data_IF_040634475677
#
_entry.id   IF_040634475677
#
_cell.length_a   1.000
_cell.length_b   1.000
_cell.length_c   1.000
_cell.angle_alpha   90.00
_cell.angle_beta   90.00
_cell.angle_gamma   90.00
#
_symmetry.space_group_name_H-M   'P 1'
#
loop_
_entity.id
_entity.type
_entity.pdbx_description
1 polymer ?
#
# COMPACT_ATOMS: atom_id res chain seq x y z
N UNK A 1 -31.40 41.67 34.26
CA UNK A 1 -31.83 41.08 33.09
C UNK A 1 -30.87 39.85 32.98
N UNK A 2 -31.63 38.94 32.72
CA UNK A 2 -31.05 37.04 33.11
C UNK A 2 -30.74 36.55 31.80
N UNK A 3 -30.30 36.43 31.22
CA UNK A 3 -30.29 35.60 30.06
C UNK A 3 -30.25 34.31 29.97
N UNK A 4 -31.28 33.58 29.83
CA UNK A 4 -31.69 32.11 29.77
C UNK A 4 -31.14 31.52 28.53
N UNK A 5 -29.95 30.74 28.45
CA UNK A 5 -29.55 29.82 27.61
C UNK A 5 -30.48 28.63 27.78
N UNK A 6 -30.77 28.46 26.37
CA UNK A 6 -31.26 27.31 25.64
C UNK A 6 -30.25 26.34 25.51
N UNK A 7 -30.07 25.15 26.46
CA UNK A 7 -29.74 23.94 26.02
C UNK A 7 -30.42 23.01 24.46
N UNK A 8 -29.58 22.84 23.52
CA UNK A 8 -30.20 22.88 22.34
C UNK A 8 -29.54 21.03 22.42
N UNK A 9 -30.58 20.43 22.54
CA UNK A 9 -30.55 19.11 22.89
C UNK A 9 -30.22 18.44 20.95
N UNK A 10 -29.22 17.91 20.78
CA UNK A 10 -28.85 17.05 19.16
C UNK A 10 -29.31 15.77 19.85
N UNK A 11 -30.50 15.34 18.77
CA UNK A 11 -30.99 13.80 18.89
C UNK A 11 -29.83 12.98 18.73
N UNK A 12 -29.21 12.12 19.19
CA UNK A 12 -27.74 11.31 19.15
C UNK A 12 -28.82 10.17 18.28
N UNK A 13 -28.89 9.99 17.24
CA UNK A 13 -29.39 9.15 16.16
C UNK A 13 -28.90 7.65 16.70
N UNK A 14 -29.68 6.76 17.21
CA UNK A 14 -29.40 5.55 17.42
C UNK A 14 -28.72 4.55 16.46
N UNK A 15 -27.14 4.28 15.89
CA UNK A 15 -27.04 3.77 15.05
C UNK A 15 -27.45 2.29 15.44
N UNK A 16 -28.39 2.02 15.60
CA UNK A 16 -28.70 0.05 15.55
C UNK A 16 -28.35 -0.73 14.03
N UNK A 17 -28.25 -0.22 13.18
CA UNK A 17 -28.47 -0.70 11.75
C UNK A 17 -26.91 -1.40 11.82
N UNK A 18 -25.44 -0.55 12.29
CA UNK A 18 -24.20 -0.86 12.06
C UNK A 18 -23.56 -2.36 12.82
N UNK A 19 -24.10 -2.61 14.19
CA UNK A 19 -23.67 -3.90 14.92
C UNK A 19 -23.81 -5.42 14.56
N UNK A 20 -24.85 -5.41 13.21
CA UNK A 20 -25.44 -6.92 12.85
C UNK A 20 -24.02 -7.48 11.69
N UNK A 21 -23.17 -6.96 10.98
CA UNK A 21 -22.39 -7.07 10.05
C UNK A 21 -20.82 -7.67 10.79
N UNK A 22 -20.36 -7.56 12.29
CA UNK A 22 -19.07 -7.58 12.62
C UNK A 22 -19.20 -8.67 14.09
N UNK A 23 -19.92 -9.47 13.86
CA UNK A 23 -20.19 -10.98 14.99
C UNK A 23 -19.06 -12.09 14.12
N UNK A 24 -19.07 -11.52 13.08
CA UNK A 24 -17.88 -12.87 12.36
C UNK A 24 -16.73 -12.72 12.09
N UNK A 25 -16.13 -11.58 12.80
CA UNK A 25 -14.44 -11.16 12.38
C UNK A 25 -14.28 -11.37 13.67
N UNK A 26 -14.41 -12.06 14.42
CA UNK A 26 -13.58 -12.22 15.40
C UNK A 26 -13.05 -13.92 16.30
N UNK A 27 -13.41 -14.99 15.08
CA UNK A 27 -13.07 -16.17 15.24
C UNK A 27 -12.21 -16.64 14.43
N UNK A 28 -10.67 -16.52 14.27
CA UNK A 28 -9.95 -17.72 14.10
C UNK A 28 -8.86 -17.54 12.87
N UNK A 29 -9.12 -16.33 12.14
CA UNK A 29 -8.50 -15.69 11.77
C UNK A 29 -7.03 -15.06 12.07
N UNK A 30 -5.92 -15.28 12.18
CA UNK A 30 -4.65 -15.04 13.09
C UNK A 30 -4.18 -14.26 11.36
N UNK A 31 -4.25 -14.22 10.37
CA UNK A 31 -3.15 -13.48 9.18
C UNK A 31 -4.24 -13.39 8.07
N UNK A 32 -4.95 -11.95 8.07
CA UNK A 32 -5.25 -11.70 6.38
C UNK A 32 -5.13 -10.33 5.98
N UNK A 33 -4.98 -10.84 4.81
CA UNK A 33 -4.96 -9.70 3.28
C UNK A 33 -6.05 -9.33 2.99
N UNK A 34 -5.71 -7.52 2.75
CA UNK A 34 -7.29 -7.12 2.20
C UNK A 34 -6.52 -6.37 1.53
N UNK A 35 -7.25 -6.14 -0.38
CA UNK A 35 -6.79 -4.83 -0.93
C UNK A 35 -7.86 -3.94 -1.20
N UNK A 36 -7.21 -2.77 -0.14
CA UNK A 36 -8.03 -1.54 -0.31
C UNK A 36 -8.08 -1.09 -1.43
N UNK A 37 -7.22 -0.82 -2.37
CA UNK A 37 -7.35 -0.21 -3.49
C UNK A 37 -6.70 -0.89 -4.78
N UNK A 38 -6.87 -1.01 -5.91
CA UNK A 38 -6.18 -1.87 -6.61
C UNK A 38 -6.05 -0.92 -8.38
N UNK A 39 -6.12 0.23 -7.96
CA UNK A 39 -5.69 1.33 -9.37
C UNK A 39 -4.25 1.40 -8.97
N UNK A 40 -4.16 1.54 -10.40
CA UNK A 40 -2.63 2.26 -10.91
C UNK A 40 -2.53 3.81 -11.53
N UNK A 41 -1.62 4.66 -11.37
CA UNK A 41 -1.01 5.70 -11.68
C UNK A 41 -1.50 7.28 -11.12
N UNK A 42 -1.58 8.46 -11.28
CA UNK A 42 -1.78 9.14 -10.60
C UNK A 42 -3.57 9.82 -10.88
N UNK A 43 -3.82 9.71 -12.27
CA UNK A 43 -5.30 9.82 -12.82
C UNK A 43 -6.41 9.36 -11.56
N UNK A 44 -7.34 9.39 -11.03
CA UNK A 44 -8.35 9.23 -10.34
C UNK A 44 -9.22 8.19 -11.04
N UNK A 45 -9.82 7.08 -10.98
CA UNK A 45 -11.19 6.78 -11.35
C UNK A 45 -11.72 6.12 -10.84
N UNK A 46 -12.89 6.38 -11.12
CA UNK A 46 -14.17 6.31 -10.21
C UNK A 46 -14.42 4.39 -10.15
N UNK A 47 -13.93 3.97 -10.50
CA UNK A 47 -14.44 2.19 -10.54
C UNK A 47 -13.59 1.63 -9.62
N UNK A 48 -12.39 2.43 -9.36
CA UNK A 48 -11.14 1.49 -8.62
C UNK A 48 -10.76 2.62 -7.56
N UNK A 49 -10.19 2.45 -6.69
CA UNK A 49 -9.71 3.45 -5.75
C UNK A 49 -8.09 2.89 -5.86
N UNK A 50 -7.17 4.40 -5.63
CA UNK A 50 -5.74 4.05 -5.34
C UNK A 50 -5.23 2.58 -4.68
N UNK A 51 -3.90 2.43 -5.48
CA UNK A 51 -3.16 1.70 -4.88
C UNK A 51 -3.44 1.33 -3.03
N UNK A 52 -3.59 0.56 -2.30
CA UNK A 52 -3.29 0.52 -0.85
C UNK A 52 -3.39 -0.97 -0.54
N UNK A 53 -2.85 -1.72 0.39
CA UNK A 53 -3.00 -3.02 1.03
C UNK A 53 -3.22 -2.93 2.23
N UNK A 54 -3.79 -3.81 2.83
CA UNK A 54 -4.21 -3.86 4.28
C UNK A 54 -3.57 -5.44 4.59
N UNK A 55 -2.55 -5.64 5.75
CA UNK A 55 -2.16 -6.97 6.41
C UNK A 55 -2.29 -7.26 7.59
N UNK A 56 -3.21 -8.13 7.96
CA UNK A 56 -3.38 -7.74 9.68
C UNK A 56 -3.05 -9.18 10.21
N UNK A 57 -2.03 -8.98 11.22
CA UNK A 57 -1.24 -10.21 11.73
C UNK A 57 -1.63 -10.01 13.65
N UNK A 58 -2.39 -11.28 13.54
CA UNK A 58 -2.78 -11.37 14.97
C UNK A 58 -3.71 -9.89 15.90
N UNK A 59 -4.40 -9.69 15.02
CA UNK A 59 -5.09 -8.15 15.31
C UNK A 59 -4.72 -6.56 15.09
N UNK A 60 -3.30 -7.10 14.36
CA UNK A 60 -2.53 -5.22 14.41
C UNK A 60 -2.72 -4.80 12.83
N UNK A 61 -2.64 -3.91 12.49
CA UNK A 61 -3.18 -3.82 10.54
C UNK A 61 -1.76 -3.12 10.65
N UNK A 62 -0.99 -3.56 9.46
CA UNK A 62 0.08 -3.33 8.42
C UNK A 62 -0.53 -2.50 7.09
N UNK A 63 -0.51 -1.51 7.13
CA UNK A 63 -1.15 -1.01 5.77
C UNK A 63 0.48 -0.78 4.97
N UNK A 64 -0.16 -1.11 3.53
CA UNK A 64 1.47 -1.35 2.70
C UNK A 64 0.75 -0.04 1.19
N UNK A 65 1.54 0.79 1.19
CA UNK A 65 0.68 2.38 0.29
C UNK A 65 -0.42 2.72 0.73
N UNK A 66 -0.90 4.05 0.44
CA UNK A 66 -1.99 5.13 0.86
C UNK A 66 -2.34 5.77 -0.29
N UNK A 67 -2.44 5.23 -1.37
CA UNK A 67 -3.14 5.62 -2.43
C UNK A 67 -4.57 6.52 -2.44
N UNK A 68 -5.23 7.07 -3.44
CA UNK A 68 -6.53 7.89 -3.21
C UNK A 68 -7.40 6.77 -2.44
N UNK A 69 -7.84 7.41 -1.58
CA UNK A 69 -9.10 7.02 -0.36
C UNK A 69 -8.88 5.51 0.26
N UNK A 70 -7.88 5.34 0.89
CA UNK A 70 -6.97 4.37 1.36
C UNK A 70 -7.68 4.54 2.86
N UNK A 71 -7.48 5.55 3.54
CA UNK A 71 -7.90 5.98 4.89
C UNK A 71 -9.28 5.20 4.95
N UNK A 72 -10.53 5.91 3.60
CA UNK A 72 -12.34 5.49 3.26
C UNK A 72 -12.31 3.86 3.37
N UNK A 73 -11.32 3.24 2.23
CA UNK A 73 -11.38 2.11 2.21
C UNK A 73 -11.02 1.00 3.17
N UNK A 74 -9.77 1.57 4.00
CA UNK A 74 -9.44 1.10 5.24
C UNK A 74 -10.73 0.92 6.39
N UNK A 75 -11.52 1.75 6.48
CA UNK A 75 -12.64 1.98 7.50
C UNK A 75 -13.86 1.43 6.79
N UNK A 76 -14.04 0.88 5.26
CA UNK A 76 -15.08 -0.16 4.39
C UNK A 76 -14.50 -1.41 4.39
N UNK A 77 -13.27 -1.64 4.37
CA UNK A 77 -12.58 -3.37 5.10
C UNK A 77 -13.24 -3.54 6.71
N UNK A 78 -13.47 -2.24 7.32
CA UNK A 78 -13.95 -3.08 8.89
C UNK A 78 -12.35 -3.15 9.42
N UNK A 79 -11.76 -2.36 9.39
CA UNK A 79 -10.52 -2.10 9.88
C UNK A 79 -10.90 -1.09 11.02
N UNK A 80 -9.85 -0.45 11.78
CA UNK A 80 -10.48 0.41 12.98
C UNK A 80 -8.91 0.79 13.42
N UNK A 81 -8.79 2.34 13.26
CA UNK A 81 -7.46 3.03 13.84
C UNK A 81 -6.97 2.59 14.63
N UNK A 82 -7.44 2.35 15.97
CA UNK A 82 -6.84 1.64 17.39
C UNK A 82 -5.93 0.47 16.37
N UNK A 83 -5.84 -0.40 15.54
CA UNK A 83 -5.29 -1.86 15.17
C UNK A 83 -4.42 -1.07 14.34
N UNK A 84 -3.81 0.08 13.37
CA UNK A 84 -2.81 0.21 12.64
C UNK A 84 -1.49 0.60 13.70
N UNK A 85 -1.12 -0.39 13.54
CA UNK A 85 0.45 -0.64 13.45
C UNK A 85 1.73 -0.52 13.15
N UNK A 86 1.49 -0.16 11.81
CA UNK A 86 2.58 0.53 11.02
C UNK A 86 2.13 0.85 9.68
N UNK A 87 2.65 1.72 8.55
CA UNK A 87 2.91 1.95 7.33
C UNK A 87 3.60 1.93 6.89
N UNK A 88 4.02 1.14 5.34
CA UNK A 88 4.66 0.88 4.94
C UNK A 88 4.86 1.54 3.78
N UNK A 89 5.61 2.71 3.05
CA UNK A 89 5.46 3.16 1.41
C UNK A 89 6.50 2.54 0.90
N UNK A 90 5.99 1.63 -0.57
CA UNK A 90 6.70 1.33 -1.72
C UNK A 90 7.81 2.65 -2.04
N UNK A 91 7.40 3.67 -2.56
CA UNK A 91 8.00 4.67 -3.44
C UNK A 91 7.17 5.73 -3.32
N UNK A 92 7.83 7.09 -3.16
CA UNK A 92 7.03 8.12 -3.42
C UNK A 92 6.06 9.19 -4.31
N UNK A 93 5.72 8.10 -5.16
CA UNK A 93 4.50 8.65 -6.25
C UNK A 93 3.55 9.40 -5.43
N UNK A 94 2.68 10.15 -6.23
CA UNK A 94 1.30 10.69 -5.90
C UNK A 94 0.67 9.29 -5.21
N UNK A 95 0.31 8.52 -5.96
CA UNK A 95 -1.00 7.47 -6.30
C UNK A 95 -0.81 6.22 -5.00
N UNK A 96 0.87 6.56 -5.14
CA UNK A 96 1.00 5.86 -3.59
C UNK A 96 0.91 6.72 -2.44
N UNK A 97 1.31 7.78 -2.13
CA UNK A 97 0.96 8.42 -1.01
C UNK A 97 0.14 9.62 -0.41
N UNK A 98 -0.80 10.05 -1.53
CA UNK A 98 -1.48 11.05 -1.36
C UNK A 98 -2.58 10.88 -0.24
N UNK A 99 -2.88 9.89 0.20
CA UNK A 99 -3.61 9.72 1.25
C UNK A 99 -2.95 9.28 2.75
N UNK A 100 -1.91 9.33 2.77
CA UNK A 100 -0.58 9.06 4.04
C UNK A 100 -1.19 9.58 4.79
N UNK A 101 -1.21 10.93 4.88
CA UNK A 101 -0.91 12.32 6.39
C UNK A 101 -2.44 11.95 6.54
N UNK A 102 -3.43 11.78 5.66
CA UNK A 102 -4.96 11.82 6.02
C UNK A 102 -5.31 10.61 7.42
N UNK A 103 -4.19 9.65 7.68
CA UNK A 103 -4.21 8.67 8.51
C UNK A 103 -3.59 9.47 10.25
N UNK A 104 -2.90 10.39 10.37
CA UNK A 104 -2.28 10.43 11.38
C UNK A 104 -3.34 11.94 11.30
N UNK A 105 -4.22 12.44 10.36
CA UNK A 105 -4.57 14.47 10.42
C UNK A 105 -6.04 13.77 11.01
N UNK A 106 -6.26 12.76 10.58
CA UNK A 106 -7.94 12.10 11.26
C UNK A 106 -8.04 11.60 11.90
N UNK A 107 -7.22 11.01 12.62
CA UNK A 107 -6.63 10.16 13.90
C UNK A 107 -6.63 10.91 15.35
N UNK A 108 -6.08 12.01 15.12
CA UNK A 108 -5.67 13.57 15.58
C UNK A 108 -7.00 14.28 15.99
N UNK A 109 -7.45 14.58 15.56
CA UNK A 109 -9.18 14.97 15.80
C UNK A 109 -10.13 13.71 16.15
N UNK A 110 -9.72 12.82 16.56
CA UNK A 110 -10.73 11.91 17.29
C UNK A 110 -10.50 11.36 18.52
N UNK A 111 -11.22 12.18 19.74
CA UNK A 111 -11.03 12.05 20.56
C UNK A 111 -11.16 10.38 21.25
N UNK A 112 -9.73 9.63 22.23
CA UNK A 112 -10.28 8.60 22.67
C UNK A 112 -10.23 7.39 21.90
N UNK A 113 -11.04 6.60 21.93
CA UNK A 113 -11.00 5.68 21.01
C UNK A 113 -11.18 5.00 19.70
N UNK A 114 -11.07 6.61 18.64
CA UNK A 114 -11.30 6.23 17.80
C UNK A 114 -9.71 6.65 16.88
N UNK A 115 -9.06 6.96 17.72
CA UNK A 115 -7.50 7.48 17.42
C UNK A 115 -7.00 6.52 17.08
N UNK A 116 -5.33 6.43 17.07
CA UNK A 116 -4.03 5.33 17.59
C UNK A 116 -4.13 5.03 19.28
N UNK A 117 -3.89 3.48 18.85
CA UNK A 117 -3.56 3.46 20.63
C UNK A 117 -2.01 3.73 20.99
N UNK A 118 -1.29 4.06 20.00
CA UNK A 118 0.12 4.32 20.52
C UNK A 118 0.74 4.65 18.85
N UNK A 119 1.63 5.74 18.92
CA UNK A 119 2.27 5.88 17.74
C UNK A 119 2.64 4.75 17.02
N UNK A 120 2.28 5.00 15.37
CA UNK A 120 2.08 4.53 14.32
C UNK A 120 3.70 4.44 13.35
N UNK A 121 4.03 3.60 13.39
CA UNK A 121 5.16 3.52 12.67
C UNK A 121 5.50 3.49 11.22
N UNK A 122 6.49 4.32 11.21
CA UNK A 122 5.89 4.51 9.30
C UNK A 122 7.41 4.16 8.73
N UNK A 123 7.52 3.37 7.42
CA UNK A 123 8.76 2.75 6.78
C UNK A 123 8.34 3.37 5.47
N UNK A 124 8.85 3.90 4.91
CA UNK A 124 9.56 4.37 3.45
C UNK A 124 10.82 4.61 2.91
N UNK A 125 10.79 5.30 1.79
CA UNK A 125 12.09 5.48 1.29
C UNK A 125 12.61 6.99 1.73
N UNK A 126 14.20 7.00 1.97
CA UNK A 126 14.89 7.88 2.32
C UNK A 126 14.97 8.98 0.89
N UNK A 127 15.91 9.78 1.05
CA UNK A 127 15.83 10.91 0.27
C UNK A 127 16.51 10.62 -0.55
N UNK A 128 16.48 10.43 -2.24
CA UNK A 128 17.18 10.28 -3.53
C UNK A 128 18.32 10.64 -3.44
N UNK A 129 19.00 11.45 -3.00
CA UNK A 129 20.28 11.67 -2.95
C UNK A 129 20.75 12.74 -4.15
N UNK A 130 19.40 13.34 -4.81
CA UNK A 130 19.52 14.27 -6.21
C UNK A 130 18.58 15.62 -5.44
N UNK A 131 18.82 16.74 -6.76
CA UNK A 131 18.44 17.80 -6.05
C UNK A 131 16.77 17.94 -6.96
N UNK A 132 15.65 18.34 -6.02
CA UNK A 132 14.27 18.95 -6.53
C UNK A 132 14.27 19.93 -7.54
N UNK A 133 13.72 19.42 -8.96
CA UNK A 133 13.48 20.30 -9.77
C UNK A 133 11.83 21.05 -9.54
N UNK A 134 11.15 20.77 -8.66
CA UNK A 134 10.01 21.52 -8.12
C UNK A 134 10.79 22.80 -8.02
N UNK A 135 9.58 23.73 -8.72
CA UNK A 135 9.44 25.08 -8.19
C UNK A 135 9.41 25.20 -6.72
N UNK A 136 10.05 26.37 -6.10
CA UNK A 136 9.41 26.38 -4.79
C UNK A 136 9.83 25.65 -3.65
N UNK A 137 10.72 24.34 -3.92
CA UNK A 137 11.00 23.41 -3.62
C UNK A 137 12.22 23.15 -3.74
N UNK A 138 13.41 24.21 -3.33
CA UNK A 138 14.11 24.15 -3.56
C UNK A 138 15.47 22.78 -2.02
N UNK A 139 16.32 22.08 -2.57
CA UNK A 139 17.15 21.07 -2.30
C UNK A 139 17.34 19.72 -2.52
N UNK A 140 17.30 18.70 -1.78
CA UNK A 140 17.61 17.34 -1.95
C UNK A 140 16.27 17.40 -2.18
N UNK A 141 15.89 15.61 -3.37
CA UNK A 141 14.19 15.28 -3.34
C UNK A 141 14.19 14.85 -1.81
N UNK A 142 13.24 15.01 -0.92
CA UNK A 142 12.93 14.53 0.48
C UNK A 142 12.45 13.21 0.34
N UNK A 143 12.75 12.35 1.60
CA UNK A 143 12.75 11.02 2.31
C UNK A 143 11.58 11.37 2.45
N UNK A 144 11.31 10.25 3.24
CA UNK A 144 9.72 9.77 3.74
C UNK A 144 9.70 10.53 5.25
N UNK A 145 10.64 10.69 5.84
CA UNK A 145 10.82 11.38 7.22
C UNK A 145 10.23 12.76 6.90
N UNK A 146 10.99 13.87 5.87
CA UNK A 146 11.39 15.19 5.53
C UNK A 146 9.66 15.32 4.72
N UNK A 147 9.20 14.36 4.20
CA UNK A 147 8.01 14.26 3.28
C UNK A 147 6.44 14.41 4.84
N UNK A 148 6.52 13.34 6.01
CA UNK A 148 5.74 14.11 6.71
C UNK A 148 5.52 15.01 7.52
N UNK A 149 6.73 15.36 7.69
CA UNK A 149 7.56 17.09 8.39
C UNK A 149 6.65 18.10 7.39
N UNK A 150 7.06 18.13 6.50
CA UNK A 150 6.89 19.02 5.12
C UNK A 150 5.04 18.85 5.12
N UNK A 151 4.41 18.04 5.13
CA UNK A 151 3.09 17.85 5.41
C UNK A 151 2.30 17.99 5.97
N UNK A 152 3.07 18.00 7.85
CA UNK A 152 2.84 19.25 8.88
C UNK A 152 2.33 19.79 8.61
N UNK A 153 3.82 20.52 8.22
CA UNK A 153 3.51 21.98 8.02
C UNK A 153 2.85 22.63 7.21
N UNK A 154 2.30 21.92 5.86
CA UNK A 154 1.41 22.58 5.44
C UNK A 154 0.03 22.00 5.57
N UNK A 155 -0.46 20.87 6.44
CA UNK A 155 -1.76 20.87 7.29
C UNK A 155 -1.72 21.42 8.44
N UNK A 156 -0.90 22.69 9.21
CA UNK A 156 -0.51 23.04 10.29
C UNK A 156 -1.93 23.38 10.72
N UNK A 157 -3.38 24.24 10.20
CA UNK A 157 -4.13 24.92 10.31
C UNK A 157 -5.06 24.08 10.96
N UNK A 158 -5.76 22.92 10.62
CA UNK A 158 -6.51 21.71 11.01
C UNK A 158 -6.11 21.54 12.57
N UNK A 159 -4.45 20.65 13.09
CA UNK A 159 -5.07 20.77 14.11
C UNK A 159 -4.51 21.55 15.34
N UNK A 160 -4.18 23.05 14.96
CA UNK A 160 -3.83 24.16 15.67
C UNK A 160 -5.13 24.22 16.04
N UNK A 161 -6.15 24.39 15.10
CA UNK A 161 -7.53 24.72 15.64
C UNK A 161 -8.28 23.46 16.71
N UNK A 162 -7.92 22.75 16.16
CA UNK A 162 -8.51 21.43 17.38
C UNK A 162 -7.61 21.43 19.06
N UNK A 163 -6.25 21.69 18.97
CA UNK A 163 -5.71 21.74 20.18
C UNK A 163 -6.03 22.87 20.85
N UNK A 164 -6.18 24.51 20.07
CA UNK A 164 -6.62 25.48 20.79
C UNK A 164 -8.10 25.32 21.71
N UNK A 165 -8.57 24.23 20.95
CA UNK A 165 -9.87 24.05 21.70
C UNK A 165 -9.80 22.91 22.72
N UNK A 166 -8.51 22.44 22.93
CA UNK A 166 -8.38 20.96 23.64
C UNK A 166 -9.55 19.66 23.16
N UNK A 167 -9.60 19.47 21.64
CA UNK A 167 -10.53 18.18 20.86
C UNK A 167 -9.55 17.83 20.15
N UNK A 168 -8.34 18.36 20.25
CA UNK A 168 -7.46 17.12 19.15
C UNK A 168 -5.78 17.49 19.61
N UNK A 169 -4.92 16.69 19.31
CA UNK A 169 -3.94 16.41 19.35
C UNK A 169 -2.89 16.98 18.19
N UNK A 170 -1.15 17.19 18.28
CA UNK A 170 -0.53 17.15 17.23
C UNK A 170 -0.35 15.98 16.11
N UNK A 171 -0.68 15.56 15.69
CA UNK A 171 -0.67 14.45 14.13
C UNK A 171 0.62 14.24 14.47
N UNK A 172 1.78 14.87 14.49
CA UNK A 172 3.26 14.70 14.56
C UNK A 172 3.53 13.63 15.67
N UNK A 173 2.90 13.77 17.17
CA UNK A 173 2.82 12.80 18.08
C UNK A 173 2.41 11.31 17.52
N UNK A 174 1.40 11.17 16.78
CA UNK A 174 1.00 10.16 16.55
C UNK A 174 1.86 9.62 15.72
N UNK A 175 2.93 9.65 14.95
CA UNK A 175 4.18 8.85 13.89
C UNK A 175 5.39 8.85 14.65
N UNK A 176 6.24 7.54 14.30
CA UNK A 176 7.41 7.12 13.66
C UNK A 176 7.71 7.21 12.64
N UNK A 177 8.42 8.07 12.09
CA UNK A 177 8.91 7.73 10.69
C UNK A 177 10.19 7.69 10.82
N UNK A 178 10.52 6.63 9.83
CA UNK A 178 11.70 5.94 9.26
C UNK A 178 11.99 5.57 8.02
N UNK A 179 13.30 6.29 7.45
CA UNK A 179 13.28 6.68 6.45
C UNK A 179 14.19 5.03 5.78
N UNK A 180 13.73 4.15 4.80
CA UNK A 180 14.00 2.97 4.93
C UNK A 180 15.87 3.18 3.88
N UNK A 181 16.65 3.22 4.28
CA UNK A 181 17.53 2.97 3.36
C UNK A 181 18.37 1.96 2.60
N UNK A 182 18.87 1.32 1.57
CA UNK A 182 19.74 0.40 0.98
C UNK A 182 21.14 0.19 2.10
N UNK A 183 21.16 -1.07 2.52
CA UNK A 183 22.54 -1.00 2.94
C UNK A 183 23.75 -0.92 2.40
N UNK A 184 24.27 -0.54 3.07
CA UNK A 184 25.68 0.31 2.31
C UNK A 184 26.71 -1.28 1.41
N UNK A 185 27.61 -0.51 0.71
CA UNK A 185 27.99 -1.42 -0.66
C UNK A 185 26.99 -2.04 -1.61
N UNK A 186 25.64 -1.76 -1.43
CA UNK A 186 25.21 -2.70 -2.93
C UNK A 186 25.20 -1.97 -3.81
N UNK A 187 25.73 -0.68 -4.20
CA UNK A 187 26.25 0.29 -5.14
C UNK A 187 24.93 1.04 -5.83
N UNK A 188 23.80 1.05 -4.85
CA UNK A 188 22.36 1.52 -5.12
C UNK A 188 22.65 3.05 -5.06
N UNK A 189 22.21 3.93 -5.70
CA UNK A 189 22.41 5.59 -6.35
C UNK A 189 20.80 5.53 -7.41
N UNK A 190 20.40 6.75 -7.65
CA UNK A 190 19.80 7.42 -8.36
C UNK A 190 20.30 7.04 -9.92
N UNK A 191 21.60 6.80 -10.34
CA UNK A 191 21.77 6.26 -11.73
C UNK A 191 21.82 4.53 -11.36
N UNK A 192 21.86 4.10 -10.65
CA UNK A 192 22.00 2.59 -10.21
C UNK A 192 20.37 2.05 -9.64
N UNK A 193 19.53 2.12 -9.93
CA UNK A 193 18.45 2.30 -8.46
C UNK A 193 18.24 0.79 -8.11
N UNK A 194 18.41 0.28 -8.52
CA UNK A 194 17.99 -1.36 -8.45
C UNK A 194 19.16 -2.43 -8.35
N UNK A 195 20.08 -2.27 -7.83
CA UNK A 195 21.40 -3.91 -8.18
C UNK A 195 20.83 -4.91 -7.63
N UNK A 196 21.13 -5.82 -8.25
CA UNK A 196 21.22 -7.22 -7.63
C UNK A 196 21.71 -7.47 -6.29
N UNK A 197 20.51 -7.30 -5.34
CA UNK A 197 21.01 -7.67 -4.05
C UNK A 197 19.93 -8.63 -3.04
N UNK A 198 20.79 -8.81 -2.17
CA UNK A 198 20.01 -9.83 -1.10
C UNK A 198 18.76 -8.97 -0.24
N UNK A 199 18.21 -9.63 0.25
CA UNK A 199 16.72 -8.95 0.78
C UNK A 199 17.71 -8.42 2.47
N UNK A 200 16.91 -7.56 2.82
CA UNK A 200 17.64 -6.64 3.91
C UNK A 200 16.80 -6.74 5.19
N UNK A 201 16.88 -6.56 6.20
CA UNK A 201 15.52 -6.39 7.43
C UNK A 201 15.25 -4.66 7.14
N UNK A 202 13.93 -4.91 7.34
CA UNK A 202 13.47 -3.25 7.49
C UNK A 202 12.89 -3.36 9.02
N UNK A 203 12.02 -4.09 9.58
CA UNK A 203 11.46 -4.01 11.54
C UNK A 203 11.57 -5.38 11.39
N UNK A 204 11.19 -5.48 12.50
CA UNK A 204 10.92 -6.87 13.70
C UNK A 204 9.92 -6.72 14.76
N UNK A 205 9.31 -7.63 14.66
CA UNK A 205 8.54 -7.51 16.43
C UNK A 205 7.90 -8.93 16.59
N UNK A 206 7.13 -9.02 17.55
CA UNK A 206 6.59 -10.58 17.98
C UNK A 206 5.17 -11.14 16.97
N UNK A 207 5.18 -10.68 16.38
CA UNK A 207 4.44 -10.73 15.26
C UNK A 207 4.95 -11.10 13.50
N UNK A 208 5.84 -9.77 13.32
CA UNK A 208 5.74 -9.98 11.91
C UNK A 208 7.58 -9.71 11.23
N UNK A 209 8.13 -10.29 10.73
CA UNK A 209 9.39 -9.63 10.24
C UNK A 209 9.15 -8.97 8.52
N UNK A 210 9.72 -7.96 8.95
CA UNK A 210 9.81 -7.29 7.50
C UNK A 210 10.96 -6.90 6.71
N UNK A 211 11.08 -7.33 5.32
CA UNK A 211 12.50 -7.55 4.31
C UNK A 211 12.34 -6.74 3.44
N UNK A 212 12.88 -5.61 2.68
CA UNK A 212 13.08 -5.24 1.50
C UNK A 212 13.90 -5.68 0.74
N UNK A 213 13.89 -5.53 -0.84
CA UNK A 213 14.77 -5.23 -1.82
C UNK A 213 14.43 -3.56 -2.77
N UNK A 214 15.44 -3.48 -2.87
CA UNK A 214 15.33 -2.45 -3.84
C UNK A 214 14.66 -3.08 -5.52
N UNK A 215 13.76 -2.31 -6.00
CA UNK A 215 13.05 -2.46 -7.62
C UNK A 215 13.38 -1.58 -8.40
N UNK A 216 13.48 -1.96 -9.79
CA UNK A 216 13.54 -0.80 -10.66
C UNK A 216 12.27 -0.37 -11.16
N UNK A 217 11.98 1.16 -10.88
CA UNK A 217 11.13 1.86 -11.68
C UNK A 217 11.28 2.94 -12.19
N UNK A 218 11.80 2.94 -13.32
CA UNK A 218 12.75 4.23 -13.88
C UNK A 218 13.09 5.17 -12.99
N UNK A 219 13.30 6.40 -13.61
CA UNK A 219 14.19 7.34 -12.71
C UNK A 219 13.74 7.37 -10.85
N UNK A 220 13.08 6.73 -10.08
CA UNK A 220 12.16 6.43 -8.59
C UNK A 220 13.14 5.56 -8.41
N UNK A 221 13.99 6.53 -7.22
CA UNK A 221 14.76 5.96 -6.26
C UNK A 221 14.56 6.69 -5.13
N UNK A 222 15.02 6.14 -3.67
CA UNK A 222 15.24 4.35 -3.97
C UNK A 222 13.23 4.29 -3.97
N UNK A 223 13.30 3.19 -4.54
CA UNK A 223 11.77 2.39 -4.53
C UNK A 223 11.82 0.38 -4.24
N UNK A 224 11.19 0.08 -3.78
CA UNK A 224 10.99 -0.90 -2.59
C UNK A 224 9.79 -2.57 -2.71
N UNK A 225 10.24 -3.33 -2.98
CA UNK A 225 9.52 -4.00 -2.67
C UNK A 225 9.90 -4.92 -1.43
N UNK A 226 8.37 -5.51 -0.24
CA UNK A 226 8.61 -5.76 0.72
C UNK A 226 7.92 -7.37 0.93
N UNK A 227 8.36 -7.57 2.12
CA UNK A 227 8.13 -9.09 2.43
C UNK A 227 7.95 -8.96 4.25
N UNK A 228 6.34 -9.51 4.12
CA UNK A 228 6.25 -9.92 5.18
C UNK A 228 6.25 -11.48 6.00
N UNK A 229 7.14 -11.81 6.74
CA UNK A 229 6.73 -13.42 7.22
C UNK A 229 6.60 -13.24 8.96
N UNK A 230 5.75 -14.19 8.80
CA UNK A 230 4.91 -13.97 10.09
C UNK A 230 4.59 -15.61 10.93
N UNK A 231 4.14 -16.03 11.68
CA UNK A 231 3.77 -17.54 11.97
C UNK A 231 3.02 -18.41 11.55
N UNK A 232 2.20 -17.14 10.75
CA UNK A 232 0.76 -17.58 9.97
C UNK A 232 0.66 -17.69 8.55
N UNK A 233 1.71 -17.50 7.82
CA UNK A 233 2.10 -17.28 6.36
C UNK A 233 2.76 -15.82 6.17
N UNK A 234 3.20 -16.07 4.71
CA UNK A 234 3.91 -14.95 3.78
C UNK A 234 3.69 -14.33 3.02
N UNK A 235 3.60 -12.65 3.27
CA UNK A 235 3.67 -12.21 1.83
C UNK A 235 4.21 -11.01 0.90
N UNK A 236 4.35 -10.87 -0.10
CA UNK A 236 5.59 -10.25 -0.43
C UNK A 236 4.71 -9.11 -1.57
N UNK A 237 5.18 -7.93 -1.12
CA UNK A 237 4.28 -6.88 -2.23
C UNK A 237 5.50 -6.31 -3.09
N UNK A 238 5.29 -6.04 -4.52
CA UNK A 238 6.24 -5.82 -5.49
C UNK A 238 6.19 -4.31 -5.32
N UNK A 239 6.04 -3.64 -5.29
CA UNK A 239 5.88 -1.96 -5.62
C UNK A 239 5.50 -1.76 -6.71
N UNK A 240 6.38 -0.56 -7.64
CA UNK A 240 6.06 -0.42 -8.61
C UNK A 240 7.36 -1.04 -9.65
N UNK A 241 7.29 -1.49 -10.59
CA UNK A 241 8.89 -2.38 -10.96
C UNK A 241 8.53 -3.31 -12.26
N UNK A 242 10.05 -2.98 -13.33
CA UNK A 242 10.27 -3.93 -14.35
C UNK A 242 10.33 -5.36 -13.45
N UNK A 243 10.09 -6.50 -13.94
CA UNK A 243 10.62 -7.58 -13.94
C UNK A 243 12.45 -7.57 -13.27
N UNK A 244 12.29 -8.58 -12.25
CA UNK A 244 13.59 -8.13 -12.03
C UNK A 244 13.74 -9.55 -10.90
N UNK A 245 15.18 -9.75 -11.02
CA UNK A 245 15.79 -11.06 -10.14
C UNK A 245 15.70 -10.82 -8.25
N UNK A 246 15.61 -9.12 -8.04
CA UNK A 246 15.34 -8.79 -6.60
C UNK A 246 13.53 -9.21 -5.98
N UNK A 247 12.80 -9.23 -6.94
CA UNK A 247 11.19 -9.49 -6.89
C UNK A 247 11.34 -10.87 -6.39
N UNK A 248 11.42 -11.58 -7.80
CA UNK A 248 11.76 -13.10 -7.25
C UNK A 248 12.59 -13.76 -6.38
N UNK A 249 13.95 -13.49 -5.92
CA UNK A 249 14.70 -13.58 -4.89
C UNK A 249 13.67 -13.38 -3.68
N UNK A 250 13.00 -12.40 -3.44
CA UNK A 250 12.29 -11.71 -2.46
C UNK A 250 11.23 -12.81 -1.84
N UNK A 251 10.48 -12.81 -3.00
CA UNK A 251 9.00 -13.49 -3.04
C UNK A 251 9.29 -15.08 -3.23
N UNK A 252 10.82 -15.51 -3.16
CA UNK A 252 10.78 -17.48 -2.97
C UNK A 252 9.92 -18.02 -1.95
N UNK A 253 9.05 -18.91 -2.00
CA UNK A 253 8.41 -19.88 -1.24
C UNK A 253 7.43 -18.93 -0.64
N UNK A 254 7.22 -17.56 -0.89
CA UNK A 254 6.11 -16.95 -0.30
C UNK A 254 4.40 -17.74 -0.66
N UNK A 255 3.82 -17.78 0.54
CA UNK A 255 2.14 -18.09 0.07
C UNK A 255 1.50 -16.88 -0.70
N UNK A 256 1.97 -15.65 -0.74
CA UNK A 256 1.18 -14.87 -1.36
C UNK A 256 2.62 -13.89 -2.52
N UNK A 257 2.15 -13.53 -3.29
CA UNK A 257 2.63 -12.39 -4.53
C UNK A 257 1.60 -11.41 -4.56
N UNK A 258 1.71 -10.20 -4.19
CA UNK A 258 0.67 -8.91 -4.55
C UNK A 258 1.73 -8.15 -5.49
N UNK A 259 1.53 -8.34 -6.62
CA UNK A 259 1.91 -7.60 -7.79
C UNK A 259 1.57 -6.74 -9.02
N UNK A 260 2.49 -5.48 -8.94
CA UNK A 260 1.94 -4.97 -10.12
C UNK A 260 1.18 -5.39 -11.30
N UNK A 261 0.60 -4.81 -12.29
CA UNK A 261 0.40 -5.41 -13.51
C UNK A 261 0.05 -4.41 -14.82
N UNK A 262 0.80 -4.50 -16.04
CA UNK A 262 0.61 -3.31 -17.08
C UNK A 262 -0.34 -4.63 -18.39
N UNK A 263 -1.15 -4.35 -19.10
CA UNK A 263 -1.43 -4.42 -20.14
C UNK A 263 -1.15 -3.37 -21.33
N UNK A 264 0.14 -3.82 -22.19
CA UNK A 264 0.05 -3.06 -23.18
C UNK A 264 -0.64 -2.47 -24.19
N UNK A 265 -1.54 -3.31 -24.81
CA UNK A 265 -2.65 -3.41 -25.78
C UNK A 265 -3.42 -2.25 -25.10
N UNK A 266 -4.21 -2.35 -23.57
CA UNK A 266 -5.18 -1.89 -23.17
C UNK A 266 -4.17 0.21 -22.64
N UNK A 267 -3.35 0.20 -22.57
CA UNK A 267 -2.35 1.18 -22.50
C UNK A 267 -2.95 2.10 -23.58
N UNK A 268 -2.37 1.42 -24.68
CA UNK A 268 -2.32 1.79 -26.62
C UNK A 268 -3.21 2.42 -26.45
N UNK A 269 -4.27 1.75 -25.93
CA UNK A 269 -6.00 1.85 -26.29
C UNK A 269 -6.68 3.26 -25.55
N UNK A 270 -5.52 3.87 -24.76
CA UNK A 270 -6.23 5.59 -23.88
C UNK A 270 -5.64 6.61 -25.09
N UNK A 271 -5.17 6.47 -26.01
CA UNK A 271 -4.59 7.33 -26.53
C UNK A 271 -3.87 8.62 -26.22
N UNK A 272 -2.83 7.88 -25.44
CA UNK A 272 -1.90 8.77 -24.45
C UNK A 272 -1.14 9.13 -25.29
N UNK A 273 -0.29 10.02 -25.19
CA UNK A 273 1.12 10.78 -26.43
C UNK A 273 2.12 9.65 -26.04
N UNK A 274 2.86 9.24 -26.95
CA UNK A 274 3.68 8.31 -27.32
C UNK A 274 5.04 7.96 -26.08
N UNK A 275 5.64 9.20 -25.76
CA UNK A 275 6.61 9.57 -24.72
C UNK A 275 6.21 8.61 -23.26
N UNK A 276 4.46 9.02 -22.93
CA UNK A 276 4.04 8.64 -22.11
C UNK A 276 3.52 7.10 -22.06
N UNK A 277 3.43 6.61 -22.84
CA UNK A 277 3.69 5.17 -22.83
C UNK A 277 4.63 4.54 -23.02
N UNK A 278 5.63 5.10 -23.67
CA UNK A 278 6.70 4.28 -23.64
C UNK A 278 7.68 4.31 -22.38
N UNK A 279 7.12 5.78 -21.30
CA UNK A 279 7.43 5.41 -20.23
C UNK A 279 7.22 4.43 -19.28
N UNK A 280 5.51 4.07 -19.51
CA UNK A 280 4.77 3.40 -18.31
C UNK A 280 5.62 2.08 -18.95
N UNK A 281 5.71 1.79 -20.35
CA UNK A 281 6.03 -0.04 -20.59
C UNK A 281 7.60 0.14 -20.01
N UNK A 282 8.18 0.91 -19.99
CA UNK A 282 9.74 0.69 -19.49
C UNK A 282 9.78 1.02 -18.20
N UNK A 283 8.54 0.86 -17.13
CA UNK A 283 8.61 1.07 -16.03
C UNK A 283 7.74 0.76 -15.04
N UNK A 284 7.03 -0.80 -15.85
CA UNK A 284 6.10 -1.37 -15.15
C UNK A 284 6.43 -3.16 -15.95
N UNK A 285 5.27 -4.06 -15.29
CA UNK A 285 5.86 -5.34 -15.55
C UNK A 285 4.57 -5.46 -16.65
N UNK A 286 4.74 -6.08 -17.80
CA UNK A 286 3.82 -6.86 -18.63
C UNK A 286 3.08 -7.95 -17.59
N UNK A 287 1.84 -7.41 -17.78
CA UNK A 287 1.20 -9.10 -17.22
C UNK A 287 1.17 -9.86 -17.98
N UNK A 288 1.86 -10.77 -19.16
CA UNK A 288 2.53 -11.81 -19.60
C UNK A 288 4.03 -11.95 -18.89
N UNK A 289 4.15 -11.50 -18.38
CA UNK A 289 5.72 -11.72 -17.64
C UNK A 289 5.06 -12.43 -16.21
N UNK A 290 3.81 -12.23 -15.42
CA UNK A 290 3.68 -12.32 -13.88
C UNK A 290 3.67 -14.32 -13.79
N UNK A 291 3.27 -14.73 -14.71
CA UNK A 291 3.29 -16.27 -14.92
C UNK A 291 4.80 -16.48 -14.18
N UNK A 292 5.67 -16.28 -15.07
CA UNK A 292 7.54 -16.44 -15.45
C UNK A 292 7.63 -16.33 -13.64
N UNK A 293 7.47 -14.83 -13.33
CA UNK A 293 7.61 -14.14 -12.01
C UNK A 293 7.13 -15.07 -10.78
N UNK A 294 6.14 -15.46 -11.09
CA UNK A 294 5.58 -16.39 -10.18
C UNK A 294 6.14 -17.98 -9.89
N UNK A 295 6.47 -19.01 -11.19
CA UNK A 295 6.89 -19.96 -11.75
C UNK A 295 8.65 -19.58 -10.61
N UNK A 296 8.86 -18.77 -11.43
CA UNK A 296 10.36 -18.59 -10.93
C UNK A 296 10.63 -18.28 -9.65
N UNK A 297 9.62 -17.42 -8.56
CA UNK A 297 9.77 -17.79 -7.28
C UNK A 297 9.14 -18.53 -6.58
N UNK A 298 8.47 -19.49 -7.14
CA UNK A 298 7.22 -20.85 -6.42
C UNK A 298 6.63 -20.11 -5.47
N UNK A 299 6.20 -19.04 -5.70
CA UNK A 299 4.74 -19.11 -4.60
C UNK A 299 3.64 -19.63 -5.28
N UNK A 300 2.71 -19.60 -4.32
CA UNK A 300 1.83 -20.29 -4.36
C UNK A 300 0.08 -19.55 -4.85
N UNK A 301 0.66 -18.76 -4.68
CA UNK A 301 -0.88 -17.52 -5.67
C UNK A 301 0.05 -16.20 -5.58
N UNK A 302 -0.53 -15.48 -6.89
CA UNK A 302 -0.03 -14.21 -7.26
C UNK A 302 -1.66 -13.61 -7.27
N UNK A 303 -1.12 -12.31 -6.68
CA UNK A 303 -2.37 -11.05 -6.97
C UNK A 303 -1.68 -10.38 -7.91
N UNK A 304 -2.52 -9.98 -9.02
CA UNK A 304 -2.11 -8.76 -9.89
C UNK A 304 -3.10 -7.49 -9.24
N UNK A 305 -2.66 -6.66 -9.38
CA UNK A 305 -3.08 -5.38 -8.20
C UNK A 305 -2.33 -4.15 -8.98
N UNK A 306 -2.54 -2.82 -8.60
CA UNK A 306 -2.24 -1.75 -9.61
C UNK A 306 -1.88 -2.16 -10.99
N UNK A 307 -3.31 -1.89 -11.64
CA UNK A 307 -3.77 -2.58 -12.90
C UNK A 307 -3.49 -1.33 -13.47
N UNK A 308 -2.61 -1.16 -14.58
CA UNK A 308 -2.25 -0.15 -15.57
C UNK A 308 -2.63 -0.77 -16.82
N UNK A 309 -3.63 -0.46 -17.88
CA UNK A 309 -4.99 0.97 -17.03
C UNK A 309 -5.87 0.22 -16.31
N UNK A 310 -5.85 0.69 -14.89
CA UNK A 310 -6.86 0.56 -14.15
C UNK A 310 -8.89 0.88 -14.86
N UNK A 311 -8.88 1.70 -15.63
CA UNK A 311 -9.91 1.20 -16.33
C UNK A 311 -10.73 0.58 -16.94
N UNK A 312 -12.14 -0.15 -16.90
CA UNK A 312 -12.27 -1.02 -17.10
C UNK A 312 -13.16 -1.39 -18.35
N UNK A 313 -13.08 0.24 -18.90
CA UNK A 313 -13.76 0.33 -20.34
C UNK A 313 -12.24 0.16 -21.60
N UNK A 314 -11.25 0.34 -20.96
CA UNK A 314 -10.15 0.15 -21.46
C UNK A 314 -9.57 -0.96 -21.78
N UNK A 315 -9.42 -1.66 -20.33
CA UNK A 315 -9.30 -3.42 -20.01
C UNK A 315 -10.49 -3.64 -18.71
N UNK A 316 -11.33 -4.51 -19.37
CA UNK A 316 -11.80 -5.19 -18.89
C UNK A 316 -11.23 -6.69 -17.61
N UNK A 317 -12.45 -6.31 -17.12
CA UNK A 317 -11.94 -7.66 -15.98
C UNK A 317 -12.14 -8.93 -16.63
N UNK A 318 -12.65 -9.04 -17.79
CA UNK A 318 -12.87 -10.69 -18.35
C UNK A 318 -11.51 -10.98 -19.06
N UNK A 319 -11.12 -9.57 -19.74
CA UNK A 319 -9.60 -9.39 -20.60
C UNK A 319 -8.62 -9.84 -19.08
N UNK A 320 -8.46 -8.88 -17.95
CA UNK A 320 -7.39 -9.31 -17.73
C UNK A 320 -7.44 -11.08 -16.51
N UNK A 321 -8.33 -11.21 -16.71
CA UNK A 321 -8.74 -13.01 -16.07
C UNK A 321 -8.14 -13.68 -17.35
N UNK A 322 -8.26 -13.40 -18.37
CA UNK A 322 -7.58 -14.48 -19.75
C UNK A 322 -6.33 -13.72 -19.95
N UNK A 323 -6.07 -12.88 -19.97
CA UNK A 323 -3.99 -12.68 -19.61
C UNK A 323 -3.47 -13.02 -18.46
N UNK A 324 -4.21 -13.25 -17.14
CA UNK A 324 -3.43 -13.60 -16.09
C UNK A 324 -3.37 -15.20 -16.32
N UNK A 325 -4.42 -15.68 -16.79
CA UNK A 325 -4.51 -17.64 -17.00
C UNK A 325 -3.42 -17.71 -18.32
N UNK A 326 -3.14 -16.75 -19.43
CA UNK A 326 -2.81 -17.41 -20.16
C UNK A 326 -0.97 -17.25 -20.01
N UNK A 327 -0.64 -15.85 -19.17
CA UNK A 327 0.30 -16.01 -18.74
C UNK A 327 1.21 -16.97 -17.27
N UNK A 328 -0.17 -17.17 -16.76
CA UNK A 328 0.12 -18.75 -16.09
C UNK A 328 0.45 -20.07 -16.90
N UNK A 329 -0.31 -20.08 -18.12
CA UNK A 329 0.17 -21.41 -18.69
C UNK A 329 1.46 -21.27 -19.98
N UNK A 330 1.51 -20.14 -20.14
CA UNK A 330 2.89 -20.08 -21.17
C UNK A 330 4.09 -20.28 -19.77
N UNK A 331 3.79 -20.06 -18.35
CA UNK A 331 4.88 -20.91 -17.70
C UNK A 331 4.86 -21.89 -16.65
N UNK A 332 4.31 -22.74 -17.41
CA UNK A 332 3.51 -23.98 -16.23
C UNK A 332 3.62 -23.43 -14.79
N UNK A 333 3.04 -22.17 -14.56
CA UNK A 333 2.77 -22.18 -12.98
C UNK A 333 1.66 -22.72 -12.67
N UNK A 334 1.44 -23.87 -11.83
CA UNK A 334 0.56 -24.50 -11.41
C UNK A 334 -0.19 -23.73 -10.07
N UNK A 335 0.49 -22.78 -9.71
CA UNK A 335 -0.20 -22.10 -8.67
C UNK A 335 -1.71 -21.24 -8.55
N UNK A 336 -2.00 -19.90 -7.84
CA UNK A 336 -3.00 -19.47 -8.10
C UNK A 336 -2.73 -18.22 -8.74
N UNK A 337 -3.15 -17.47 -9.92
CA UNK A 337 -3.32 -15.83 -10.42
C UNK A 337 -4.55 -15.62 -10.26
N UNK A 338 -5.04 -14.54 -9.49
CA UNK A 338 -5.74 -13.51 -9.10
C UNK A 338 -5.88 -12.24 -9.46
N UNK A 339 -7.19 -11.57 -10.13
CA UNK A 339 -6.96 -10.38 -10.10
C UNK A 339 -7.48 -10.02 -9.15
N UNK A 340 -6.59 -8.68 -9.00
CA UNK A 340 -7.55 -8.54 -7.36
C UNK A 340 -8.51 -7.24 -7.85
N UNK A 341 -9.11 -7.60 -6.81
CA UNK A 341 -10.11 -6.35 -6.43
C UNK A 341 -10.65 -5.35 -5.24
N UNK A 342 -10.94 -4.27 -5.33
CA UNK A 342 -11.17 -3.46 -3.68
C UNK A 342 -12.03 -4.10 -3.15
N UNK A 343 -11.46 -4.17 -1.93
CA UNK A 343 -11.78 -4.46 -0.83
C UNK A 343 -11.59 -6.05 -0.52
N UNK A 344 -11.04 -6.96 -1.93
CA UNK A 344 -11.06 -8.32 -2.13
C UNK A 344 -10.14 -8.79 -0.66
N UNK A 345 -10.27 -9.49 0.23
CA UNK A 345 -10.10 -10.53 1.06
C UNK A 345 -9.49 -11.71 0.28
N UNK A 346 -8.03 -11.51 0.53
CA UNK A 346 -7.20 -12.85 -0.22
C UNK A 346 -6.98 -13.85 0.95
N UNK A 347 -6.59 -15.16 0.91
CA UNK A 347 -6.37 -16.24 1.58
C UNK A 347 -4.87 -16.03 2.23
N UNK A 348 -4.48 -16.44 2.89
CA UNK A 348 -2.72 -16.15 2.87
C UNK A 348 -2.94 -17.78 3.88
N UNK A 349 -1.81 -18.54 3.73
CA UNK A 349 -1.52 -19.80 4.14
C UNK A 349 -1.87 -21.35 3.56
N UNK A 350 -1.63 -21.86 4.80
CA UNK A 350 -2.56 -23.73 4.03
C UNK A 350 -3.69 -23.10 4.38
N UNK A 351 -4.47 -23.68 3.30
CA UNK A 351 -5.62 -23.80 4.20
C UNK A 351 -5.69 -25.53 4.62
N UNK A 352 -6.31 -24.91 5.86
CA UNK A 352 -5.73 -26.97 6.67
C UNK A 352 -6.88 -27.66 6.35
N UNK A 353 -7.35 -27.82 5.39
CA UNK A 353 -8.22 -29.42 4.46
C UNK A 353 -7.86 -30.43 4.98
N UNK A 354 -7.71 -30.50 6.56
CA UNK A 354 -7.31 -32.22 7.36
C UNK A 354 -8.97 -32.65 6.31
N UNK A 355 -8.60 -33.13 5.77
CA UNK A 355 -9.66 -34.36 5.29
C UNK A 355 -10.75 -34.72 6.55
N UNK A 356 -11.86 -34.66 6.78
CA UNK A 356 -13.03 -36.02 7.50
C UNK A 356 -12.88 -36.79 6.57
#
# INVERSE_FOLDING_TARGET
MAASAAAVTVPLLSGEAAAAANSDASSGTRLSLTLLGTNSGPPPLAARYGISQALVVNGRTYVVDCGRGAVSQYMRAGLSMPSLAAIFLTHLHADHVVDYYAFPMLAAGAAGAQGFRSPVDVYGPGPAGIASTVAGAPGPVPGTVDMTRLAGQAYAAAPTFFMTEHIGIDPASLLRVHDVLPPAGTGASATNTAPVMAPFTVMGNDDVKVTAVLVPHGAVYPAYAYRFDTDHGSVVFSGDTTPTPNVIGLARGADVLVHEALHPDGLAALGLPQYLIDHILATHTDVSELGRIAAESGVRTLVATHLSPGNPAATSDATWRRLLRDSARRADFGGRMILGEDLMRVPVGRSNTRGR
#
